data_IF_263696474940
#
_entry.id   IF_263696474940
#
_cell.length_a   1.000
_cell.length_b   1.000
_cell.length_c   1.000
_cell.angle_alpha   90.00
_cell.angle_beta   90.00
_cell.angle_gamma   90.00
#
_symmetry.space_group_name_H-M   'P 1'
#
loop_
_entity.id
_entity.type
_entity.pdbx_description
1 polymer ?
#
# COMPACT_ATOMS: atom_id res chain seq x y z
N UNK A 1 8.76 -16.67 -4.13
CA UNK A 1 7.93 -15.47 -4.05
C UNK A 1 8.82 -14.47 -4.26
N UNK A 2 8.14 -13.46 -4.89
CA UNK A 2 9.44 -12.21 -5.34
C UNK A 2 9.14 -11.12 -4.14
N UNK A 3 10.11 -10.64 -4.20
CA UNK A 3 11.03 -9.65 -3.53
C UNK A 3 9.66 -8.59 -2.90
N UNK A 4 9.46 -8.06 -1.56
CA UNK A 4 8.12 -7.08 -1.86
C UNK A 4 9.31 -5.76 -1.93
N UNK A 5 7.87 -4.92 -2.29
CA UNK A 5 8.28 -3.66 -3.06
C UNK A 5 7.96 -2.91 -1.63
N UNK A 6 8.83 -2.27 -0.98
CA UNK A 6 9.07 -1.77 -0.17
C UNK A 6 9.61 -0.29 0.27
N UNK A 7 8.75 0.65 1.02
CA UNK A 7 9.08 2.31 1.32
C UNK A 7 8.08 3.08 2.13
N UNK A 8 8.52 4.37 1.70
CA UNK A 8 6.78 4.86 2.74
C UNK A 8 6.26 6.20 1.73
N UNK A 9 5.56 6.76 2.14
CA UNK A 9 4.77 7.55 1.16
C UNK A 9 4.07 8.71 2.42
N UNK A 10 3.67 10.10 1.91
CA UNK A 10 2.87 10.79 2.59
C UNK A 10 1.31 10.17 3.12
N UNK A 11 1.46 10.09 4.76
CA UNK A 11 -0.07 9.80 4.97
C UNK A 11 -1.68 10.61 4.25
N UNK A 12 -1.07 11.76 4.21
CA UNK A 12 -2.23 12.69 2.61
C UNK A 12 -2.20 11.82 1.45
N UNK A 13 -1.42 10.77 1.30
CA UNK A 13 -1.65 10.56 -0.09
C UNK A 13 -1.97 9.01 0.05
N UNK A 14 -2.33 8.16 0.53
CA UNK A 14 -2.54 7.01 0.93
C UNK A 14 -3.42 7.02 0.39
N UNK A 15 -4.55 7.36 0.56
CA UNK A 15 -6.18 7.03 -0.74
C UNK A 15 -5.55 6.83 -1.97
N UNK A 16 -4.50 8.22 -2.77
CA UNK A 16 -4.26 8.12 -3.81
C UNK A 16 -3.94 7.51 -4.48
N UNK A 17 -2.52 6.51 -3.68
CA UNK A 17 -1.70 5.50 -3.70
C UNK A 17 -2.87 4.43 -3.97
N UNK A 18 -3.30 3.68 -2.44
CA UNK A 18 -4.37 2.55 -3.11
C UNK A 18 -5.16 2.94 -3.71
N UNK A 19 -6.19 3.57 -4.69
CA UNK A 19 -7.04 3.86 -5.17
C UNK A 19 -6.16 3.96 -6.96
N UNK A 20 -4.57 3.98 -7.16
CA UNK A 20 -3.69 3.95 -8.16
C UNK A 20 -3.25 2.31 -8.31
N UNK A 21 -3.12 2.00 -7.16
CA UNK A 21 -2.66 0.59 -7.11
C UNK A 21 -3.84 -0.70 -7.29
N UNK A 22 -4.78 -0.14 -6.79
CA UNK A 22 -5.78 -1.37 -7.00
C UNK A 22 -6.64 -1.15 -8.57
N UNK A 23 -6.18 -0.53 -9.39
CA UNK A 23 -6.46 -0.05 -10.56
C UNK A 23 -4.88 -0.98 -11.04
N UNK A 24 -3.92 -1.47 -10.65
CA UNK A 24 -2.98 -2.19 -11.44
C UNK A 24 -3.55 -3.69 -10.85
N UNK A 25 -3.82 -3.69 -9.92
CA UNK A 25 -4.37 -5.11 -9.69
C UNK A 25 -5.72 -5.61 -10.41
N UNK A 26 -6.76 -4.36 -11.00
CA UNK A 26 -7.94 -4.85 -11.22
C UNK A 26 -9.14 -4.84 -10.08
N UNK A 27 -8.60 -4.15 -9.17
CA UNK A 27 -9.04 -4.55 -8.18
C UNK A 27 -10.41 -2.91 -8.45
N UNK A 28 -11.57 -2.79 -7.95
CA UNK A 28 -12.80 -2.15 -7.57
C UNK A 28 -12.70 -1.22 -6.06
N UNK A 29 -11.70 -0.65 -6.17
CA UNK A 29 -11.58 -0.05 -4.79
C UNK A 29 -12.39 1.61 -4.57
N UNK A 30 -13.40 1.40 -3.34
CA UNK A 30 -14.24 2.47 -3.43
C UNK A 30 -14.35 3.00 -2.18
N UNK A 31 -15.21 3.83 -1.73
CA UNK A 31 -14.83 4.43 -0.55
C UNK A 31 -15.28 3.75 1.05
N UNK A 32 -15.83 2.84 0.89
CA UNK A 32 -15.61 1.50 1.61
C UNK A 32 -14.74 0.77 2.18
N UNK A 33 -14.25 0.29 1.06
CA UNK A 33 -12.47 -0.09 1.44
C UNK A 33 -11.48 1.05 1.92
N UNK A 34 -12.13 1.67 1.63
CA UNK A 34 -11.33 3.27 1.94
C UNK A 34 -11.55 3.42 3.67
N UNK A 35 -12.53 3.37 3.82
CA UNK A 35 -13.14 3.76 5.34
C UNK A 35 -12.10 2.49 6.41
N UNK A 36 -12.41 1.05 5.79
CA UNK A 36 -11.73 -0.24 5.89
C UNK A 36 -10.18 -0.05 6.46
N UNK A 37 -9.45 1.01 5.58
CA UNK A 37 -8.10 0.59 5.42
C UNK A 37 -7.76 1.96 6.59
N UNK A 38 -8.88 2.89 6.24
CA UNK A 38 -8.30 4.02 7.04
C UNK A 38 -8.66 3.91 8.90
N UNK A 39 -9.46 3.05 9.23
CA UNK A 39 -9.77 2.82 10.03
C UNK A 39 -8.06 1.15 10.74
N UNK A 40 -8.04 0.67 10.31
CA UNK A 40 -6.74 -0.33 10.05
C UNK A 40 -5.51 0.51 10.72
N UNK A 41 -5.12 1.65 9.74
CA UNK A 41 -3.97 2.20 9.66
C UNK A 41 -4.32 2.86 11.32
N UNK A 42 -4.90 3.82 11.41
CA UNK A 42 -4.76 4.62 12.74
C UNK A 42 -4.10 4.05 13.91
N UNK A 43 -3.96 2.59 14.56
CA UNK A 43 -3.09 2.08 15.58
C UNK A 43 -2.38 1.43 15.46
N UNK A 44 -1.52 1.29 13.64
CA UNK A 44 -0.08 0.49 13.38
C UNK A 44 1.13 1.53 14.07
N UNK A 45 1.91 0.77 13.91
CA UNK A 45 3.19 1.38 14.12
C UNK A 45 4.36 0.17 13.57
N UNK A 46 5.17 1.27 12.58
CA UNK A 46 6.43 0.56 12.19
C UNK A 46 7.51 0.31 12.49
N UNK A 47 7.78 0.34 13.52
CA UNK A 47 8.74 0.18 14.79
C UNK A 47 8.47 -1.23 15.46
N UNK A 48 6.65 -1.17 15.82
CA UNK A 48 6.18 -2.80 16.41
C UNK A 48 6.31 -3.95 15.02
N UNK A 49 7.13 -5.04 15.28
CA UNK A 49 6.96 -6.03 14.31
C UNK A 49 5.69 -6.53 14.44
N UNK A 50 4.61 -6.63 15.09
CA UNK A 50 3.38 -7.05 15.27
C UNK A 50 2.22 -5.97 14.71
N UNK A 51 2.75 -4.44 14.58
CA UNK A 51 2.08 -2.94 14.29
C UNK A 51 1.53 -2.42 12.80
N UNK A 52 1.58 -3.62 11.77
CA UNK A 52 1.80 -3.29 10.75
C UNK A 52 -0.05 -3.91 10.35
N UNK A 53 -0.55 -3.19 9.44
CA UNK A 53 -2.14 -3.45 9.40
C UNK A 53 -2.07 -3.85 7.61
N UNK A 54 -2.66 -5.46 7.32
CA UNK A 54 -2.38 -6.09 5.79
C UNK A 54 -4.01 -5.44 5.47
N UNK A 55 -3.80 -5.13 3.88
CA UNK A 55 -4.71 -4.87 2.98
C UNK A 55 -5.05 -6.01 1.83
N UNK A 56 -5.86 -7.14 1.46
CA UNK A 56 -5.67 -8.23 0.10
C UNK A 56 -6.22 -6.94 -1.17
N UNK A 57 -5.60 -6.39 -1.96
CA UNK A 57 -5.94 -6.08 -3.67
C UNK A 57 -6.61 -7.19 -4.33
N UNK A 58 -7.81 -8.39 -3.89
CA UNK A 58 -7.81 -8.89 -5.02
C UNK A 58 -8.45 -8.86 -6.34
N UNK A 59 -7.96 -8.30 -7.22
CA UNK A 59 -8.50 -7.86 -8.45
C UNK A 59 -8.18 -8.91 -9.75
N UNK A 60 -9.21 -8.45 -10.91
CA UNK A 60 -8.82 -9.63 -11.95
C UNK A 60 -8.03 -9.92 -12.81
N UNK A 61 -6.56 -8.81 -12.33
CA UNK A 61 -5.55 -9.05 -12.82
C UNK A 61 -4.19 -9.15 -12.09
N UNK A 62 -4.26 -9.79 -10.65
CA UNK A 62 -3.54 -9.51 -9.73
C UNK A 62 -3.98 -9.50 -8.41
N UNK A 63 -3.87 -10.20 -7.65
CA UNK A 63 -3.51 -10.47 -6.51
C UNK A 63 -2.65 -9.60 -5.36
N UNK A 64 -2.83 -8.53 -4.80
CA UNK A 64 -1.79 -7.89 -4.25
C UNK A 64 -1.54 -7.70 -2.67
N UNK A 65 -0.99 -7.64 -1.84
CA UNK A 65 -0.89 -8.06 -0.26
C UNK A 65 -0.16 -6.62 0.11
N UNK A 66 -1.21 -5.46 0.52
CA UNK A 66 -0.49 -4.32 0.96
C UNK A 66 -0.32 -4.65 2.56
N UNK A 67 1.20 -3.90 3.27
CA UNK A 67 0.57 -3.69 4.26
C UNK A 67 1.34 -2.38 4.61
N UNK A 68 0.60 -2.00 5.77
CA UNK A 68 0.94 -0.33 5.87
C UNK A 68 0.53 -0.24 7.32
N UNK A 69 2.08 0.60 7.78
CA UNK A 69 2.00 0.86 9.33
C UNK A 69 2.21 2.76 9.53
N UNK A 70 1.97 3.35 10.22
CA UNK A 70 2.30 4.83 10.70
C UNK A 70 3.92 4.90 11.16
N UNK A 71 4.80 5.65 10.87
CA UNK A 71 5.75 6.02 11.29
C UNK A 71 5.56 6.62 12.91
N UNK A 72 6.28 5.95 13.38
CA UNK A 72 5.99 7.16 14.76
C UNK A 72 6.31 8.29 15.20
N UNK A 73 7.43 8.96 14.45
CA UNK A 73 7.77 9.93 14.40
C UNK A 73 6.75 11.25 13.25
N UNK A 74 6.19 10.87 12.66
CA UNK A 74 6.11 11.49 11.40
C UNK A 74 4.39 11.33 10.62
N UNK A 75 4.10 11.56 9.60
CA UNK A 75 3.10 12.00 9.03
C UNK A 75 3.12 10.56 7.76
N UNK A 76 4.17 9.76 7.87
CA UNK A 76 4.95 8.59 7.00
C UNK A 76 3.81 7.93 7.64
N UNK A 77 3.63 7.03 6.13
CA UNK A 77 2.72 5.89 6.01
C UNK A 77 4.14 4.65 5.45
N UNK A 78 4.75 3.46 5.98
CA UNK A 78 5.41 3.03 5.41
C UNK A 78 4.74 1.67 4.96
N UNK A 79 4.95 1.58 3.97
CA UNK A 79 3.99 0.13 2.70
C UNK A 79 4.87 -0.52 2.22
N UNK A 80 4.80 -2.08 2.26
CA UNK A 80 5.07 -3.32 2.13
C UNK A 80 3.56 -3.71 0.97
N UNK A 81 4.55 -4.02 -0.58
CA UNK A 81 3.42 -4.34 -1.62
C UNK A 81 4.36 -5.68 -2.10
N UNK A 82 3.16 -6.74 -2.07
CA UNK A 82 3.47 -8.21 -2.25
C UNK A 82 2.71 -8.73 -3.30
N UNK A 83 2.97 -9.82 -3.90
CA UNK A 83 2.32 -10.44 -5.09
C UNK A 83 2.29 -9.99 -6.51
N UNK A 84 3.00 -9.17 -7.16
CA UNK A 84 3.52 -8.40 -7.80
C UNK A 84 4.32 -9.30 -8.45
N UNK A 85 3.90 -10.01 -9.80
CA UNK A 85 4.16 -11.22 -9.96
C UNK A 85 4.91 -10.67 -11.38
N UNK A 86 4.67 -9.85 -11.90
CA UNK A 86 5.38 -9.64 -13.74
C UNK A 86 6.13 -8.45 -13.21
N UNK A 87 7.15 -8.47 -13.86
CA UNK A 87 8.19 -7.54 -14.31
C UNK A 87 7.53 -5.87 -14.46
N UNK A 88 6.52 -5.60 -15.00
CA UNK A 88 5.30 -4.62 -15.52
C UNK A 88 5.04 -4.18 -14.53
N UNK A 89 4.43 -4.84 -13.96
CA UNK A 89 3.31 -4.45 -12.32
C UNK A 89 4.70 -4.56 -11.29
N UNK A 90 6.18 -5.18 -11.24
CA UNK A 90 6.62 -4.59 -9.84
C UNK A 90 7.42 -2.89 -10.04
N UNK A 91 7.72 -2.33 -12.13
CA UNK A 91 8.08 -1.67 -12.09
C UNK A 91 6.78 -0.19 -11.43
N UNK A 92 5.81 -0.60 -12.07
CA UNK A 92 4.84 0.31 -11.74
C UNK A 92 4.77 0.40 -10.03
N UNK A 93 4.62 -0.37 -9.67
CA UNK A 93 4.05 -0.43 -8.03
C UNK A 93 5.03 0.23 -7.68
N UNK A 94 6.59 0.37 -7.62
CA UNK A 94 7.75 1.00 -6.98
C UNK A 94 7.96 2.23 -7.69
N UNK A 95 7.50 2.66 -9.09
CA UNK A 95 7.34 4.10 -9.58
C UNK A 95 6.24 4.66 -8.59
N UNK A 96 4.88 3.89 -8.56
CA UNK A 96 4.36 4.91 -7.87
C UNK A 96 4.52 5.13 -6.28
N UNK A 97 5.22 4.06 -5.86
CA UNK A 97 5.73 4.29 -3.99
C UNK A 97 6.43 5.19 -4.36
N UNK A 98 7.63 5.06 -5.10
CA UNK A 98 8.72 6.58 -5.14
C UNK A 98 8.02 8.06 -5.64
N UNK A 99 6.50 7.72 -6.12
CA UNK A 99 6.20 9.06 -7.18
C UNK A 99 5.71 9.88 -5.34
N UNK A 100 4.28 8.92 -4.66
CA UNK A 100 4.12 9.68 -3.48
C UNK A 100 5.07 9.42 -2.51
N UNK A 101 6.40 9.17 -2.02
CA UNK A 101 6.86 9.53 -1.44
C UNK A 101 7.65 11.21 -1.42
N UNK A 102 7.39 11.97 -2.93
CA UNK A 102 7.80 13.17 -3.03
C UNK A 102 6.89 14.00 -3.02
N UNK A 103 5.33 13.79 -3.52
CA UNK A 103 4.66 14.95 -3.39
C UNK A 103 3.94 15.02 -2.12
#
# INVERSE_FOLDING_TARGET
MTEPIAGWIWGRNLHAFLLLLSRYAGYDFDDTDWGTVEAGVQGTDDEAPDGWYSYPLVGTSATLSVALARAVCGEEVSVSVTGAETLELRLRTDTLLSAFARI
#
